data_IF_690619918837
#
_entry.id   IF_690619918837
#
_cell.length_a   1.000
_cell.length_b   1.000
_cell.length_c   1.000
_cell.angle_alpha   90.00
_cell.angle_beta   90.00
_cell.angle_gamma   90.00
#
_symmetry.space_group_name_H-M   'P 1'
#
loop_
_entity.id
_entity.type
_entity.pdbx_description
1 polymer ?
#
# COMPACT_ATOMS: atom_id res chain seq x y z
N UNK A 1 62.09 21.55 -8.91
CA UNK A 1 61.17 21.03 -9.40
C UNK A 1 60.24 21.36 -7.17
N UNK A 2 59.55 21.61 -7.40
CA UNK A 2 58.46 22.12 -5.94
C UNK A 2 57.55 21.17 -5.58
N UNK A 3 57.97 20.05 -5.33
CA UNK A 3 57.26 18.94 -4.76
C UNK A 3 55.89 19.34 -4.16
N UNK A 4 56.29 20.44 -3.17
CA UNK A 4 55.47 20.50 -2.27
C UNK A 4 54.25 21.51 -2.65
N UNK A 5 54.13 22.13 -3.83
CA UNK A 5 53.05 22.64 -4.57
C UNK A 5 52.25 21.37 -4.72
N UNK A 6 52.95 20.31 -5.06
CA UNK A 6 52.26 19.17 -5.54
C UNK A 6 51.54 18.61 -5.04
N UNK A 7 52.22 18.25 -3.48
CA UNK A 7 51.47 17.61 -2.20
C UNK A 7 50.72 18.31 -1.67
N UNK A 8 50.79 19.42 -1.70
CA UNK A 8 49.76 20.67 -1.09
C UNK A 8 48.34 20.63 -2.32
N UNK A 9 48.44 20.79 -3.72
CA UNK A 9 47.74 20.01 -4.76
C UNK A 9 46.91 18.44 -4.17
N UNK A 10 47.74 17.54 -4.03
CA UNK A 10 47.26 16.58 -3.64
C UNK A 10 46.17 16.35 -2.36
N UNK A 11 46.54 16.85 -1.29
CA UNK A 11 46.15 17.60 0.01
C UNK A 11 45.08 17.97 -0.30
N UNK A 12 44.76 19.44 -0.70
CA UNK A 12 43.48 19.83 -0.81
C UNK A 12 42.58 18.83 -1.96
N UNK A 13 42.99 18.16 -2.50
CA UNK A 13 42.13 17.37 -3.90
C UNK A 13 41.73 16.15 -2.86
N UNK A 14 42.18 15.60 -1.83
CA UNK A 14 41.70 14.74 -0.97
C UNK A 14 41.25 15.57 0.21
N UNK A 15 40.59 16.65 0.34
CA UNK A 15 39.47 17.26 1.31
C UNK A 15 38.38 17.31 0.73
N UNK A 16 38.20 17.13 -0.60
CA UNK A 16 36.67 16.89 -1.56
C UNK A 16 36.14 15.56 -0.97
N UNK A 17 37.44 14.49 -0.79
CA UNK A 17 36.50 13.47 0.14
C UNK A 17 35.85 13.70 1.25
N UNK A 18 36.17 14.84 2.36
CA UNK A 18 35.25 14.94 3.27
C UNK A 18 34.40 15.61 3.10
N UNK A 19 34.30 16.69 2.43
CA UNK A 19 32.72 17.13 1.78
C UNK A 19 32.08 16.28 1.28
N UNK A 20 32.55 14.96 0.23
CA UNK A 20 31.55 14.41 -0.24
C UNK A 20 31.11 13.20 0.97
N UNK A 21 31.85 13.17 2.01
CA UNK A 21 31.26 12.05 2.80
C UNK A 21 30.00 12.72 3.83
N UNK A 22 30.37 14.06 3.99
CA UNK A 22 29.98 15.00 4.59
C UNK A 22 28.08 15.04 4.24
N UNK A 23 27.93 15.10 2.37
CA UNK A 23 27.02 15.62 1.79
C UNK A 23 26.31 14.19 1.56
N UNK A 24 27.47 13.25 1.48
CA UNK A 24 26.47 11.16 1.61
C UNK A 24 26.31 10.98 3.12
N UNK A 25 26.77 11.75 4.05
CA UNK A 25 26.00 11.30 5.81
C UNK A 25 24.23 12.06 5.54
N UNK A 26 24.90 13.72 5.17
CA UNK A 26 23.64 14.46 5.89
C UNK A 26 22.48 13.70 4.44
N UNK A 27 22.77 13.63 3.15
CA UNK A 27 22.12 12.66 2.20
C UNK A 27 21.33 11.66 2.90
N UNK A 28 21.91 11.18 3.76
CA UNK A 28 21.93 9.46 4.56
C UNK A 28 20.74 9.94 5.25
N UNK A 29 21.24 10.76 5.94
CA UNK A 29 20.06 10.69 7.62
C UNK A 29 19.03 11.31 7.27
N UNK A 30 18.98 12.22 6.17
CA UNK A 30 17.87 13.00 5.66
C UNK A 30 16.25 12.01 4.91
N UNK A 31 17.39 10.94 4.09
CA UNK A 31 16.66 9.87 3.48
C UNK A 31 16.24 9.19 4.18
N UNK A 32 16.80 8.35 5.71
CA UNK A 32 16.32 7.67 6.73
C UNK A 32 15.63 8.29 7.54
N UNK A 33 15.35 9.73 8.20
CA UNK A 33 14.20 10.53 8.70
C UNK A 33 12.93 10.42 7.70
N UNK A 34 13.03 10.54 6.46
CA UNK A 34 11.54 10.20 5.76
C UNK A 34 11.18 9.49 5.33
N UNK A 35 12.51 8.54 5.20
CA UNK A 35 12.03 6.78 5.05
C UNK A 35 10.96 6.44 6.34
N UNK A 36 12.07 6.93 7.81
CA UNK A 36 11.28 6.32 8.94
C UNK A 36 10.09 6.99 9.33
N UNK A 37 9.37 8.38 8.64
CA UNK A 37 8.41 9.35 9.08
C UNK A 37 7.23 8.43 8.16
N UNK A 38 7.43 8.64 7.02
CA UNK A 38 6.42 7.56 6.21
C UNK A 38 6.19 6.09 6.73
N UNK A 39 7.04 5.30 7.23
CA UNK A 39 6.85 4.37 7.71
C UNK A 39 6.36 4.01 8.98
N UNK A 40 6.31 5.28 9.84
CA UNK A 40 5.46 5.19 11.01
C UNK A 40 3.95 5.40 10.53
N UNK A 41 3.73 6.56 9.81
CA UNK A 41 2.67 6.65 9.33
C UNK A 41 1.74 5.85 8.75
N UNK A 42 2.55 4.73 7.81
CA UNK A 42 2.02 3.43 7.26
C UNK A 42 2.03 2.45 8.20
N UNK A 43 2.09 2.51 9.48
CA UNK A 43 2.03 1.33 10.50
C UNK A 43 1.14 2.15 11.45
N UNK A 44 0.52 3.04 11.28
CA UNK A 44 -0.50 3.99 11.85
C UNK A 44 -1.89 3.47 11.35
N UNK A 45 -1.39 3.84 10.11
CA UNK A 45 -2.53 3.69 9.23
C UNK A 45 -3.28 2.18 9.06
N UNK A 46 -2.34 1.10 8.66
CA UNK A 46 -2.50 -0.09 8.73
C UNK A 46 -3.17 -0.81 9.99
N UNK A 47 -2.79 -0.31 11.02
CA UNK A 47 -3.46 -0.62 12.06
C UNK A 47 -4.84 0.15 12.03
N UNK A 48 -5.74 1.09 11.60
CA UNK A 48 -6.78 1.35 11.09
C UNK A 48 -7.25 0.75 10.31
N UNK A 49 -6.82 0.13 9.41
CA UNK A 49 -7.66 -1.00 7.97
C UNK A 49 -7.70 -1.94 9.01
N UNK A 50 -6.70 -2.45 9.94
CA UNK A 50 -7.00 -3.82 10.57
C UNK A 50 -8.15 -3.40 11.86
N UNK A 51 -8.13 -2.74 12.18
CA UNK A 51 -9.26 -2.39 13.18
C UNK A 51 -10.76 -2.71 12.76
N UNK A 52 -10.67 -1.54 11.45
CA UNK A 52 -11.41 -1.06 10.82
C UNK A 52 -12.82 -2.57 10.00
N UNK A 53 -11.73 -3.74 9.47
CA UNK A 53 -11.96 -4.60 9.00
C UNK A 53 -12.20 -5.19 9.74
N UNK A 54 -11.85 -5.43 11.00
CA UNK A 54 -11.77 -6.24 12.11
C UNK A 54 -13.64 -5.69 12.16
N UNK A 55 -13.48 -5.10 12.81
CA UNK A 55 -15.10 -4.73 13.30
C UNK A 55 -16.08 -4.71 12.14
N UNK A 56 -15.76 -4.55 11.10
CA UNK A 56 -16.47 -5.05 10.01
C UNK A 56 -17.23 -6.15 10.13
N UNK A 57 -16.07 -7.04 9.93
CA UNK A 57 -16.65 -8.71 10.33
C UNK A 57 -17.37 -8.91 11.09
N UNK A 58 -17.09 -7.99 12.52
CA UNK A 58 -17.50 -8.60 13.67
C UNK A 58 -19.61 -8.36 13.63
N UNK A 59 -19.27 -7.13 13.07
CA UNK A 59 -20.74 -6.26 12.77
C UNK A 59 -21.22 -6.84 11.95
N UNK A 60 -21.03 -7.70 10.43
CA UNK A 60 -21.55 -8.53 9.86
C UNK A 60 -22.58 -10.09 10.30
N UNK A 61 -21.24 -10.21 11.05
CA UNK A 61 -21.28 -11.72 11.58
C UNK A 61 -22.96 -11.35 12.90
N UNK A 62 -22.15 -10.51 13.61
CA UNK A 62 -23.31 -10.35 14.54
C UNK A 62 -25.38 -10.11 13.94
N UNK A 63 -24.97 -9.36 12.79
CA UNK A 63 -26.04 -8.43 12.11
C UNK A 63 -26.72 -9.91 11.60
N UNK A 64 -26.13 -10.68 11.21
CA UNK A 64 -26.92 -12.34 10.71
C UNK A 64 -27.22 -13.21 11.52
N UNK A 65 -26.53 -13.29 12.53
CA UNK A 65 -26.86 -14.39 14.28
C UNK A 65 -28.58 -14.10 14.40
N UNK A 66 -29.42 -13.30 14.38
CA UNK A 66 -30.61 -13.39 14.51
C UNK A 66 -31.82 -13.60 13.37
N UNK A 67 -31.34 -13.64 12.18
CA UNK A 67 -31.83 -13.45 11.10
C UNK A 67 -32.34 -15.45 10.80
N UNK A 68 -33.52 -15.66 11.28
CA UNK A 68 -34.26 -16.94 11.32
C UNK A 68 -34.10 -17.33 9.84
N UNK A 69 -33.81 -18.47 9.59
CA UNK A 69 -34.50 -19.38 7.97
C UNK A 69 -33.21 -18.51 6.86
N UNK A 70 -32.02 -18.19 6.98
CA UNK A 70 -31.18 -17.83 6.32
C UNK A 70 -30.47 -19.46 5.02
N UNK A 71 -30.34 -19.20 4.25
CA UNK A 71 -29.95 -20.56 2.78
C UNK A 71 -28.86 -20.48 3.38
N UNK A 72 -28.59 -21.51 2.52
CA UNK A 72 -27.01 -22.16 2.36
C UNK A 72 -26.64 -21.07 1.75
N UNK A 73 -27.36 -20.72 0.33
CA UNK A 73 -26.21 -19.16 -0.23
C UNK A 73 -25.96 -18.32 0.61
N UNK A 74 -26.82 -17.94 1.40
CA UNK A 74 -26.30 -16.75 2.24
C UNK A 74 -25.49 -16.91 3.04
N UNK A 75 -25.32 -17.91 3.62
CA UNK A 75 -23.71 -18.26 4.70
C UNK A 75 -22.76 -18.32 3.65
N UNK A 76 -22.99 -18.70 2.34
CA UNK A 76 -21.81 -19.15 1.31
C UNK A 76 -21.44 -17.45 1.06
N UNK A 77 -22.59 -16.65 0.97
CA UNK A 77 -22.53 -15.18 0.22
C UNK A 77 -21.93 -14.50 1.55
N UNK A 78 -21.46 -14.22 2.82
CA UNK A 78 -20.94 -14.02 4.01
C UNK A 78 -19.65 -14.55 3.70
N UNK A 79 -19.27 -16.51 3.46
CA UNK A 79 -18.45 -16.34 3.87
C UNK A 79 -16.97 -16.75 2.61
N UNK A 80 -17.92 -16.21 1.59
CA UNK A 80 -16.76 -15.85 0.22
C UNK A 80 -16.59 -13.73 1.35
N UNK A 81 -17.46 -13.16 1.22
CA UNK A 81 -17.15 -11.27 2.35
C UNK A 81 -15.75 -11.84 3.06
N UNK A 82 -15.96 -12.67 3.76
CA UNK A 82 -15.32 -12.76 4.71
C UNK A 82 -13.54 -13.07 4.40
N UNK A 83 -13.72 -14.60 3.63
CA UNK A 83 -12.60 -15.17 2.67
C UNK A 83 -11.92 -13.95 1.83
N UNK A 84 -12.54 -13.41 0.99
CA UNK A 84 -12.35 -12.35 0.34
C UNK A 84 -11.20 -10.89 1.06
N UNK A 85 -11.76 -10.74 1.91
CA UNK A 85 -11.51 -9.76 2.86
C UNK A 85 -10.19 -10.03 3.13
N UNK A 86 -9.62 -11.10 3.73
CA UNK A 86 -9.11 -11.74 4.34
C UNK A 86 -7.69 -12.06 3.37
N UNK A 87 -8.02 -12.91 2.86
CA UNK A 87 -7.04 -12.70 1.43
C UNK A 87 -6.53 -11.90 0.68
N UNK A 88 -7.12 -10.53 0.65
CA UNK A 88 -6.55 -9.32 0.36
C UNK A 88 -5.94 -8.86 1.30
N UNK A 89 -6.67 -8.77 2.80
CA UNK A 89 -5.65 -8.35 3.87
C UNK A 89 -4.37 -8.99 3.66
N UNK A 90 -4.19 -10.05 3.96
CA UNK A 90 -2.93 -10.76 3.55
C UNK A 90 -1.73 -10.37 2.67
N UNK A 91 -2.71 -10.71 1.70
CA UNK A 91 -2.04 -10.30 0.26
C UNK A 91 -0.88 -8.71 0.04
N UNK A 92 -1.90 -7.29 0.95
CA UNK A 92 -2.04 -6.12 1.13
C UNK A 92 -0.90 -6.21 2.30
N UNK A 93 -0.99 -6.78 3.36
CA UNK A 93 -0.21 -7.04 3.94
C UNK A 93 1.75 -7.36 3.43
N UNK A 94 1.42 -8.57 3.02
CA UNK A 94 2.95 -9.21 2.30
C UNK A 94 3.45 -8.18 1.56
N UNK A 95 2.71 -7.22 0.55
CA UNK A 95 3.55 -6.40 -0.03
C UNK A 95 3.82 -4.95 0.16
N UNK A 96 3.51 -4.54 1.88
CA UNK A 96 3.86 -3.27 1.95
C UNK A 96 5.14 -3.35 1.80
N UNK A 97 5.22 -1.94 2.01
CA UNK A 97 6.75 -1.23 2.35
C UNK A 97 7.13 -1.52 3.83
N UNK A 98 7.84 -2.18 4.00
CA UNK A 98 8.89 -2.21 5.12
C UNK A 98 10.50 -2.25 5.75
N UNK A 99 10.71 -1.15 5.98
CA UNK A 99 11.87 -0.45 6.73
C UNK A 99 13.16 -1.56 7.07
N UNK A 100 12.57 -2.79 7.45
CA UNK A 100 12.84 -3.83 8.19
C UNK A 100 13.94 -4.45 7.38
N UNK A 101 13.11 -4.62 6.07
CA UNK A 101 13.87 -4.89 4.52
C UNK A 101 15.27 -4.47 3.96
N UNK A 102 15.34 -3.05 4.33
CA UNK A 102 16.09 -2.02 3.76
C UNK A 102 17.32 -2.31 4.84
N UNK A 103 18.78 -2.24 3.82
CA UNK A 103 19.77 -2.16 4.71
C UNK A 103 20.48 -0.55 4.64
N UNK A 104 20.63 -0.22 5.68
CA UNK A 104 21.11 1.24 5.45
C UNK A 104 22.48 1.37 5.71
N UNK A 105 23.13 0.07 6.16
CA UNK A 105 24.38 0.21 6.75
C UNK A 105 25.63 0.60 4.98
N UNK A 106 24.94 0.66 3.80
CA UNK A 106 25.46 1.09 2.52
C UNK A 106 24.56 1.63 2.09
N UNK A 107 24.15 3.09 1.33
CA UNK A 107 23.20 3.70 0.58
C UNK A 107 23.72 3.49 -0.77
N UNK A 108 24.22 2.26 -1.08
CA UNK A 108 24.39 1.66 -2.69
C UNK A 108 23.09 1.64 -3.73
N UNK A 109 23.65 1.04 -4.88
CA UNK A 109 22.51 0.76 -6.21
C UNK A 109 21.56 -0.08 -5.56
N UNK A 110 21.66 -1.00 -4.78
CA UNK A 110 20.83 -2.34 -3.75
C UNK A 110 20.02 -1.68 -2.72
N UNK A 111 20.29 -1.03 -2.03
CA UNK A 111 19.59 0.00 -1.76
C UNK A 111 18.06 0.63 -2.45
N UNK A 112 19.02 1.17 -2.84
CA UNK A 112 17.78 1.79 -4.15
C UNK A 112 16.69 1.23 -5.26
N UNK A 113 17.28 0.21 -5.77
CA UNK A 113 16.39 -0.70 -6.15
C UNK A 113 15.91 -1.51 -5.77
N UNK A 114 15.89 -1.90 -4.15
CA UNK A 114 15.15 -2.88 -3.33
C UNK A 114 13.94 -1.77 -2.88
N UNK A 115 14.49 -0.37 -2.12
CA UNK A 115 13.56 0.58 -1.90
C UNK A 115 12.05 1.14 -3.09
N UNK A 116 12.99 1.29 -4.05
CA UNK A 116 12.05 1.24 -5.19
C UNK A 116 11.00 0.44 -5.51
N UNK A 117 12.20 -0.88 -5.52
CA UNK A 117 10.87 -1.90 -6.13
C UNK A 117 9.64 -2.16 -5.21
N UNK A 118 9.84 -2.49 -3.97
CA UNK A 118 8.97 -1.85 -2.81
C UNK A 118 7.90 -1.19 -2.69
N UNK A 119 8.31 0.27 -2.71
CA UNK A 119 7.31 1.13 -3.18
C UNK A 119 6.42 1.04 -4.52
N UNK A 120 7.24 0.04 -5.60
CA UNK A 120 6.48 0.24 -7.08
C UNK A 120 5.61 -0.81 -6.73
N UNK A 121 5.80 -1.78 -5.81
CA UNK A 121 4.90 -3.32 -5.51
C UNK A 121 3.75 -2.99 -4.60
N UNK A 122 4.09 -2.07 -3.36
CA UNK A 122 3.09 -1.56 -2.77
C UNK A 122 2.00 -0.39 -3.64
N UNK A 123 2.25 0.09 -4.65
CA UNK A 123 1.77 0.65 -5.89
C UNK A 123 0.66 -0.42 -6.60
N UNK A 124 1.15 -1.13 -7.04
CA UNK A 124 0.51 -2.19 -7.49
C UNK A 124 -0.72 -3.27 -6.85
N UNK A 125 -0.90 -3.02 -5.60
CA UNK A 125 -1.74 -3.73 -4.86
C UNK A 125 -3.29 -3.04 -5.26
N UNK A 126 -2.82 -1.82 -5.52
CA UNK A 126 -4.13 -1.19 -6.36
C UNK A 126 -4.64 -0.86 -7.73
N UNK A 127 -3.89 -1.96 -8.14
CA UNK A 127 -4.23 -2.17 -9.63
C UNK A 127 -5.81 -3.47 -9.51
N UNK A 128 -4.89 -4.52 -10.73
CA UNK A 128 -5.81 -5.48 -10.90
C UNK A 128 -6.04 -6.25 -8.96
N UNK A 129 -5.54 -6.51 -8.25
CA UNK A 129 -5.83 -7.22 -7.09
C UNK A 129 -7.06 -6.62 -6.47
N UNK A 130 -6.89 -5.22 -6.41
CA UNK A 130 -8.29 -4.50 -5.77
C UNK A 130 -9.61 -4.63 -6.99
N UNK A 131 -9.71 -4.74 -7.82
CA UNK A 131 -10.05 -4.90 -8.58
C UNK A 131 -11.14 -6.01 -8.44
N UNK A 132 -10.18 -7.49 -8.31
CA UNK A 132 -11.11 -8.58 -8.43
C UNK A 132 -11.71 -8.47 -6.80
N UNK A 133 -10.89 -7.81 -5.67
CA UNK A 133 -11.17 -7.47 -4.50
C UNK A 133 -12.47 -7.56 -3.87
N UNK A 134 -13.13 -6.23 -5.06
CA UNK A 134 -14.42 -5.77 -5.06
C UNK A 134 -15.35 -6.63 -5.98
N UNK A 135 -14.70 -7.37 -6.81
CA UNK A 135 -15.60 -7.69 -7.66
C UNK A 135 -16.51 -9.10 -6.62
N UNK A 136 -15.30 -9.95 -6.13
CA UNK A 136 -15.91 -11.02 -4.97
C UNK A 136 -16.38 -10.44 -4.24
N UNK A 137 -16.26 -8.96 -3.86
CA UNK A 137 -16.99 -8.64 -2.71
C UNK A 137 -18.58 -8.05 -2.74
N UNK A 138 -18.69 -7.98 -4.17
CA UNK A 138 -19.96 -7.88 -4.96
C UNK A 138 -20.72 -9.35 -5.17
N UNK A 139 -20.02 -9.88 -6.10
CA UNK A 139 -20.50 -11.49 -5.83
C UNK A 139 -21.07 -11.88 -4.29
N UNK A 140 -20.19 -12.05 -3.68
CA UNK A 140 -20.41 -12.06 -2.27
C UNK A 140 -21.86 -11.64 -1.64
N UNK A 141 -21.87 -10.47 -1.52
CA UNK A 141 -22.97 -9.48 -1.24
C UNK A 141 -24.11 -9.83 -1.97
N UNK A 142 -24.31 -10.15 -3.28
CA UNK A 142 -25.12 -10.03 -4.08
C UNK A 142 -25.92 -11.61 -3.43
N UNK A 143 -24.42 -12.98 -3.29
CA UNK A 143 -25.38 -14.07 -3.00
C UNK A 143 -25.77 -14.00 -1.32
N UNK A 144 -25.25 -13.09 -0.47
CA UNK A 144 -26.05 -12.94 0.74
C UNK A 144 -27.19 -12.67 0.54
N UNK A 145 -27.63 -11.65 -0.02
CA UNK A 145 -29.15 -11.27 -0.12
C UNK A 145 -30.25 -12.29 -1.11
N UNK A 146 -29.66 -13.13 -1.76
CA UNK A 146 -30.17 -14.09 -2.64
C UNK A 146 -31.64 -14.90 -1.87
N UNK A 147 -31.21 -15.10 -0.82
CA UNK A 147 -32.26 -15.96 0.33
C UNK A 147 -33.31 -15.23 1.00
N UNK A 148 -32.37 -13.68 1.42
CA UNK A 148 -33.52 -12.45 2.41
C UNK A 148 -34.35 -12.22 1.51
N UNK A 149 -34.18 -11.76 0.23
CA UNK A 149 -35.52 -11.61 -0.94
C UNK A 149 -36.24 -12.46 -1.27
N UNK A 150 -36.26 -13.97 -1.07
CA UNK A 150 -37.45 -14.94 -1.20
C UNK A 150 -38.86 -14.83 -1.43
N UNK A 151 -38.98 -13.87 -0.26
CA UNK A 151 -40.35 -13.40 -0.54
C UNK A 151 -40.82 -11.94 -1.22
N UNK A 152 -40.15 -11.18 -1.70
CA UNK A 152 -40.00 -10.14 -2.27
C UNK A 152 -40.60 -10.08 -3.89
N UNK A 153 -41.42 -9.31 -4.26
CA UNK A 153 -40.98 -9.16 -6.03
C UNK A 153 -40.12 -9.04 -6.89
N UNK A 154 -39.97 -9.15 -7.83
CA UNK A 154 -39.20 -9.37 -9.08
C UNK A 154 -38.32 -8.12 -8.92
N UNK A 155 -39.32 -6.96 -8.91
CA UNK A 155 -38.78 -5.74 -9.34
C UNK A 155 -37.88 -4.94 -8.24
N UNK A 156 -38.56 -5.61 -6.77
CA UNK A 156 -37.46 -5.35 -5.53
C UNK A 156 -36.32 -5.89 -5.62
N UNK A 157 -36.41 -7.27 -5.90
CA UNK A 157 -35.12 -7.71 -5.71
C UNK A 157 -34.20 -7.55 -7.02
N UNK A 158 -34.40 -6.88 -8.38
CA UNK A 158 -33.44 -6.40 -9.23
C UNK A 158 -33.09 -5.16 -8.42
N UNK A 159 -33.97 -4.27 -7.76
CA UNK A 159 -33.66 -2.86 -7.11
C UNK A 159 -32.32 -2.95 -6.10
N UNK A 160 -32.68 -4.26 -5.32
CA UNK A 160 -31.73 -4.41 -4.05
C UNK A 160 -30.31 -4.78 -4.62
N UNK A 161 -31.04 -5.65 -6.13
CA UNK A 161 -29.29 -6.14 -6.36
C UNK A 161 -28.73 -5.05 -7.31
N UNK A 162 -29.18 -4.09 -7.97
CA UNK A 162 -28.38 -3.18 -8.74
C UNK A 162 -28.20 -2.13 -7.68
N UNK A 163 -28.67 -1.80 -6.70
CA UNK A 163 -28.26 -0.27 -5.91
C UNK A 163 -27.26 -0.84 -4.95
N UNK A 164 -27.23 -2.25 -5.02
CA UNK A 164 -26.37 -2.34 -3.52
C UNK A 164 -24.86 -2.67 -4.12
N UNK A 165 -24.88 -3.04 -5.71
CA UNK A 165 -23.88 -3.16 -6.27
C UNK A 165 -23.56 -1.93 -7.00
N UNK A 166 -23.89 -1.21 -7.32
CA UNK A 166 -23.79 0.53 -7.11
C UNK A 166 -23.11 1.03 -6.25
N UNK A 167 -24.16 0.74 -5.05
CA UNK A 167 -23.39 1.48 -3.75
C UNK A 167 -21.53 0.76 -3.15
N UNK A 168 -21.45 -0.87 -3.69
CA UNK A 168 -20.16 -1.36 -3.50
C UNK A 168 -19.80 -0.32 -4.37
N UNK A 169 -19.88 -0.10 -5.71
CA UNK A 169 -19.15 0.32 -6.64
C UNK A 169 -18.40 1.70 -6.58
N UNK A 170 -19.35 2.22 -6.04
CA UNK A 170 -18.71 3.51 -5.68
C UNK A 170 -18.14 3.72 -4.31
N UNK A 171 -18.18 3.20 -3.59
CA UNK A 171 -17.35 3.12 -2.14
C UNK A 171 -15.71 2.49 -2.68
N UNK A 172 -16.34 1.86 -3.27
CA UNK A 172 -14.83 0.94 -4.14
C UNK A 172 -14.04 2.16 -5.22
N UNK A 173 -14.59 2.91 -5.84
CA UNK A 173 -14.02 3.98 -6.85
C UNK A 173 -13.92 5.43 -5.76
N UNK A 174 -14.53 5.67 -4.39
CA UNK A 174 -14.29 6.46 -3.93
C UNK A 174 -12.73 5.87 -2.93
N UNK A 175 -12.76 4.41 -2.47
CA UNK A 175 -11.74 4.23 -2.03
C UNK A 175 -10.17 4.54 -2.76
N UNK A 176 -10.50 3.95 -3.83
CA UNK A 176 -9.24 3.99 -4.99
C UNK A 176 -8.78 5.63 -5.45
N UNK A 177 -9.89 6.43 -5.25
CA UNK A 177 -9.88 7.94 -5.92
C UNK A 177 -8.93 8.43 -4.57
N UNK A 178 -9.45 8.53 -3.15
CA UNK A 178 -8.16 8.78 -2.24
C UNK A 178 -6.67 8.29 -1.74
N UNK A 179 -7.01 6.86 -2.22
CA UNK A 179 -5.62 6.44 -2.65
C UNK A 179 -4.80 6.54 -3.45
N UNK A 180 -5.56 7.19 -4.46
CA UNK A 180 -4.47 7.73 -5.71
C UNK A 180 -3.76 8.64 -5.30
N UNK A 181 -5.17 9.50 -5.06
CA UNK A 181 -4.99 11.17 -4.26
C UNK A 181 -3.66 11.14 -3.50
N UNK A 182 -3.20 9.86 -2.55
CA UNK A 182 -2.50 9.79 -1.50
C UNK A 182 -0.92 9.38 -2.22
N UNK A 183 -1.13 8.68 -2.78
CA UNK A 183 0.02 7.91 -3.74
C UNK A 183 1.05 9.05 -4.25
N UNK A 184 -0.18 10.27 -4.96
CA UNK A 184 0.46 11.26 -5.63
C UNK A 184 1.07 11.53 -5.06
N UNK A 185 0.91 12.40 -3.62
CA UNK A 185 1.40 13.05 -2.35
C UNK A 185 2.53 12.48 -1.79
N UNK A 186 2.48 11.24 -1.58
CA UNK A 186 3.47 10.70 0.04
C UNK A 186 4.42 9.72 -1.01
N UNK A 187 3.75 9.07 -1.74
CA UNK A 187 4.76 7.87 -2.55
C UNK A 187 5.69 8.48 -3.73
N UNK A 188 4.80 9.04 -4.67
CA UNK A 188 5.71 9.50 -5.80
C UNK A 188 7.01 10.62 -5.74
N UNK A 189 6.95 11.26 -4.62
CA UNK A 189 7.85 12.25 -4.75
C UNK A 189 8.77 11.25 -3.42
N UNK A 190 8.55 10.62 -3.00
CA UNK A 190 9.54 9.56 -2.53
C UNK A 190 10.33 8.88 -3.97
N UNK A 191 9.80 8.19 -4.71
CA UNK A 191 9.80 7.55 -5.44
C UNK A 191 10.83 8.31 -6.44
N UNK A 192 10.64 9.56 -6.93
CA UNK A 192 11.25 10.41 -7.68
C UNK A 192 12.36 11.30 -7.25
N UNK A 193 12.75 11.10 -5.85
CA UNK A 193 14.04 11.30 -5.43
C UNK A 193 14.71 10.02 -4.85
N UNK A 194 14.47 9.09 -5.02
CA UNK A 194 15.46 8.14 -4.88
C UNK A 194 16.04 7.78 -6.16
N UNK A 195 14.90 8.02 -7.25
CA UNK A 195 15.27 7.60 -8.57
C UNK A 195 16.41 9.00 -9.05
N UNK A 196 16.63 10.10 -8.34
CA UNK A 196 17.29 11.25 -8.31
C UNK A 196 18.73 10.52 -8.03
N UNK A 197 18.48 10.05 -6.80
CA UNK A 197 19.91 9.85 -6.32
C UNK A 197 20.50 8.55 -6.87
N UNK A 198 19.75 7.72 -7.52
CA UNK A 198 20.14 6.32 -8.36
C UNK A 198 20.83 7.25 -9.49
N UNK A 199 20.16 8.02 -10.04
CA UNK A 199 21.32 8.66 -11.31
C UNK A 199 22.29 9.83 -10.93
N UNK A 200 22.66 10.33 -9.89
CA UNK A 200 23.40 11.39 -9.66
C UNK A 200 24.78 10.23 -9.02
N UNK A 201 24.72 9.13 -8.63
CA UNK A 201 25.22 8.12 -8.07
C UNK A 201 25.91 7.52 -9.76
N UNK A 202 25.14 7.41 -10.50
CA UNK A 202 25.36 6.69 -11.76
C UNK A 202 26.19 7.75 -12.30
N UNK A 203 25.94 9.20 -12.11
CA UNK A 203 26.68 9.99 -13.52
C UNK A 203 28.57 10.52 -12.74
N UNK A 204 28.14 9.73 -11.18
CA UNK A 204 29.57 10.38 -10.57
C UNK A 204 30.64 9.25 -10.95
N UNK A 205 30.22 7.94 -11.27
CA UNK A 205 30.28 6.96 -11.69
C UNK A 205 31.45 6.68 -12.91
#
# INVERSE_FOLDING_TARGET
>A
MNDFAEYQKLWMTKGVDDTRLETGKTLAESLHGRINSFNSYQIKLNRFKLVGASIGIILLVFSTRDIKGMSLLSYLGIAQIILSTLLFLVYYLKNQFKISKLDFSSIGSDFLDNALNMLHRQNDIFKRPLFFFFLSLIIGYNLFNFSLLEGSSFEERLLIHFSSTIIIGLGAYVGYFIRMRRIKKEVLPLIKELEQIKEDLKSEN
#
